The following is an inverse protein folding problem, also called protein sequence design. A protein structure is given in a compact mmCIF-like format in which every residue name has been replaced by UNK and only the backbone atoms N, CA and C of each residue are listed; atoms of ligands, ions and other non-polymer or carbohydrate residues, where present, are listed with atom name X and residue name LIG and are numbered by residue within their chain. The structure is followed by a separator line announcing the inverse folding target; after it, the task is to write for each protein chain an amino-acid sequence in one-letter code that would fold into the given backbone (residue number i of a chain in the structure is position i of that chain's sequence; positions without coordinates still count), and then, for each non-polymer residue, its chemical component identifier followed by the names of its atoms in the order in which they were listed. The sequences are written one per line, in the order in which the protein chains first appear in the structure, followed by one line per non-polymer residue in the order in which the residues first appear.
data_IF_176835001688
#
_entry.id   IF_176835001688
#
_cell.length_a   1.000
_cell.length_b   1.000
_cell.length_c   1.000
_cell.angle_alpha   90.00
_cell.angle_beta   90.00
_cell.angle_gamma   90.00
#
_symmetry.space_group_name_H-M   'P 1'
#
loop_
_entity.id
_entity.type
_entity.pdbx_description
1 polymer ?
#
# COMPACT_ATOMS: atom_id res chain seq x y z
N UNK A 1 -9.19 -13.29 10.25
CA UNK A 1 -7.56 -12.89 10.05
C UNK A 1 -6.53 -14.07 8.56
N UNK A 2 -6.06 -13.49 7.58
CA UNK A 2 -6.20 -14.17 6.56
C UNK A 2 -4.75 -14.87 6.57
N UNK A 3 -5.06 -16.45 6.47
CA UNK A 3 -4.70 -17.25 6.34
C UNK A 3 -3.01 -17.54 5.89
N UNK A 4 -1.84 -17.44 6.94
CA UNK A 4 -0.68 -16.99 5.86
C UNK A 4 -0.12 -18.21 4.75
N UNK A 5 0.23 -17.26 4.22
CA UNK A 5 0.41 -17.80 2.61
C UNK A 5 1.74 -18.66 2.55
N UNK A 6 1.79 -20.06 3.32
CA UNK A 6 2.79 -20.66 3.26
C UNK A 6 2.43 -21.64 2.05
N UNK A 7 3.95 -22.34 1.75
CA UNK A 7 4.16 -23.63 0.95
C UNK A 7 2.60 -24.45 0.92
N UNK A 8 2.09 -25.21 2.08
CA UNK A 8 1.07 -25.83 2.20
C UNK A 8 -0.22 -24.81 1.60
N UNK A 9 -0.62 -23.65 1.43
CA UNK A 9 -1.56 -23.06 1.30
C UNK A 9 -1.38 -22.97 -0.85
N UNK A 10 0.00 -22.57 -0.98
CA UNK A 10 0.68 -22.92 -2.64
C UNK A 10 0.01 -24.02 -3.22
N UNK A 11 0.29 -25.31 -2.30
CA UNK A 11 -0.07 -26.28 -2.76
C UNK A 11 -1.49 -27.26 -2.99
N UNK A 12 -2.22 -26.35 -2.19
CA UNK A 12 -3.79 -26.56 -2.36
C UNK A 12 -4.30 -25.58 -3.02
N UNK A 13 -4.05 -24.46 -3.26
CA UNK A 13 -4.91 -23.99 -4.11
C UNK A 13 -5.04 -23.87 -5.72
N UNK A 14 -5.80 -23.71 -6.65
CA UNK A 14 -6.20 -23.96 -7.65
C UNK A 14 -5.51 -23.28 -8.89
N UNK A 15 -5.67 -21.69 -7.95
CA UNK A 15 -5.16 -20.56 -9.17
C UNK A 15 -3.49 -20.52 -9.17
N UNK A 16 -2.56 -21.42 -8.70
CA UNK A 16 -0.86 -22.13 -7.87
C UNK A 16 -0.77 -22.17 -9.88
N UNK A 17 -1.57 -23.30 -10.74
CA UNK A 17 -1.33 -23.61 -12.07
C UNK A 17 -1.10 -22.14 -12.85
N UNK A 18 -2.46 -21.48 -12.62
CA UNK A 18 -2.47 -20.02 -13.36
C UNK A 18 -1.74 -19.14 -13.53
N UNK A 19 -1.02 -19.15 -11.97
CA UNK A 19 0.12 -18.17 -11.50
C UNK A 19 0.90 -18.65 -12.13
N UNK A 20 1.62 -19.90 -12.17
CA UNK A 20 2.83 -20.16 -12.98
C UNK A 20 2.64 -20.02 -14.42
N UNK A 21 1.24 -20.46 -14.87
CA UNK A 21 1.08 -19.94 -16.54
C UNK A 21 1.77 -18.38 -17.06
N UNK A 22 0.95 -17.74 -16.16
CA UNK A 22 1.11 -16.11 -16.29
C UNK A 22 2.96 -15.73 -15.35
N UNK A 23 3.77 -16.93 -14.74
CA UNK A 23 4.94 -16.27 -14.85
C UNK A 23 5.53 -16.54 -16.30
N UNK A 24 5.37 -17.61 -16.52
CA UNK A 24 6.33 -18.21 -18.31
C UNK A 24 5.76 -17.41 -19.18
N UNK A 25 4.63 -17.27 -19.39
CA UNK A 25 4.08 -15.92 -20.52
C UNK A 25 4.61 -14.43 -20.48
N UNK A 26 5.03 -14.05 -18.83
CA UNK A 26 5.05 -12.55 -18.31
C UNK A 26 7.21 -12.76 -18.92
N UNK A 27 7.53 -13.74 -18.97
CA UNK A 27 8.85 -13.79 -19.31
C UNK A 27 9.02 -13.74 -20.99
N UNK A 28 8.31 -14.78 -21.62
CA UNK A 28 8.00 -14.59 -22.84
C UNK A 28 8.10 -13.63 -23.51
N UNK A 29 6.31 -12.52 -23.05
CA UNK A 29 6.43 -11.35 -23.41
C UNK A 29 8.01 -10.40 -23.45
N UNK A 30 8.23 -10.71 -22.15
CA UNK A 30 9.43 -9.56 -21.99
C UNK A 30 10.73 -10.18 -23.22
N UNK A 31 10.89 -11.36 -23.18
CA UNK A 31 11.91 -12.01 -24.33
C UNK A 31 10.97 -11.61 -25.73
N UNK A 32 10.26 -11.70 -26.14
CA UNK A 32 9.81 -11.13 -27.33
C UNK A 32 10.13 -9.74 -27.64
N UNK A 33 9.53 -8.72 -26.45
CA UNK A 33 10.05 -7.28 -26.81
C UNK A 33 11.62 -6.93 -26.55
N UNK A 34 12.05 -7.88 -26.19
CA UNK A 34 13.93 -7.85 -26.03
C UNK A 34 14.45 -8.45 -27.06
N UNK A 35 14.00 -8.97 -27.69
CA UNK A 35 14.33 -9.81 -29.02
C UNK A 35 15.32 -10.88 -28.52
N UNK A 36 15.65 -11.19 -27.44
CA UNK A 36 16.76 -11.63 -26.84
C UNK A 36 16.12 -13.46 -26.21
N UNK A 37 17.24 -14.56 -27.20
CA UNK A 37 16.61 -15.89 -26.85
C UNK A 37 17.17 -16.45 -25.84
N UNK A 38 18.20 -15.36 -24.57
CA UNK A 38 18.36 -16.31 -23.48
C UNK A 38 17.35 -16.22 -22.59
N UNK A 39 16.31 -15.18 -22.80
CA UNK A 39 15.05 -14.89 -21.62
C UNK A 39 13.84 -16.10 -22.20
N UNK A 40 13.69 -16.18 -23.39
CA UNK A 40 13.09 -17.80 -24.48
C UNK A 40 13.39 -19.02 -23.67
N UNK A 41 15.10 -19.18 -23.91
CA UNK A 41 15.54 -20.46 -23.05
C UNK A 41 15.13 -20.43 -21.44
N UNK A 42 15.10 -19.51 -20.50
CA UNK A 42 14.93 -19.19 -19.25
C UNK A 42 13.24 -19.60 -19.22
N UNK A 43 12.63 -18.96 -19.72
CA UNK A 43 10.97 -19.04 -19.57
C UNK A 43 10.53 -20.59 -19.83
N UNK A 44 11.06 -21.20 -20.77
CA UNK A 44 11.10 -22.82 -21.35
C UNK A 44 11.58 -23.69 -20.49
N UNK A 45 12.48 -23.42 -19.88
CA UNK A 45 13.01 -24.06 -18.93
C UNK A 45 12.16 -24.43 -17.27
N UNK A 46 12.30 -22.64 -17.27
CA UNK A 46 11.24 -22.62 -15.58
C UNK A 46 9.86 -23.34 -15.78
N UNK A 47 9.27 -23.10 -17.17
CA UNK A 47 7.89 -24.01 -17.47
C UNK A 47 7.74 -25.17 -17.60
N UNK A 48 9.09 -26.08 -18.20
CA UNK A 48 8.99 -27.39 -17.98
C UNK A 48 9.71 -28.02 -16.59
N UNK A 49 10.64 -27.22 -15.63
CA UNK A 49 10.76 -27.77 -14.59
C UNK A 49 9.32 -27.43 -13.94
N UNK A 50 8.09 -26.52 -14.15
CA UNK A 50 6.94 -26.40 -12.84
C UNK A 50 6.27 -27.50 -13.45
N UNK A 51 6.35 -28.54 -14.89
CA UNK A 51 5.00 -29.00 -15.29
C UNK A 51 5.61 -30.38 -14.62
N UNK A 52 7.10 -30.68 -14.93
CA UNK A 52 7.59 -32.07 -14.45
C UNK A 52 7.63 -32.14 -12.94
N UNK A 53 8.04 -31.24 -12.20
CA UNK A 53 8.40 -31.03 -10.91
C UNK A 53 7.48 -30.17 -10.19
N UNK A 54 6.19 -30.68 -9.44
CA UNK A 54 4.94 -29.59 -9.02
C UNK A 54 5.60 -28.79 -8.01
N UNK A 55 6.71 -29.55 -7.13
CA UNK A 55 7.04 -28.67 -5.45
C UNK A 55 7.66 -27.54 -6.01
N UNK A 56 8.76 -27.73 -7.30
CA UNK A 56 9.97 -26.64 -7.57
C UNK A 56 8.77 -25.55 -8.03
N UNK A 57 7.52 -25.43 -8.93
CA UNK A 57 6.92 -24.54 -9.48
C UNK A 57 6.49 -24.22 -8.34
N UNK A 58 5.96 -24.37 -7.35
CA UNK A 58 4.99 -23.70 -5.68
C UNK A 58 6.12 -23.34 -4.94
N UNK A 59 7.17 -23.68 -5.19
CA UNK A 59 8.38 -22.69 -4.15
C UNK A 59 8.66 -21.27 -4.89
N UNK A 60 8.55 -21.57 -6.59
CA UNK A 60 8.50 -20.50 -7.39
C UNK A 60 7.18 -19.04 -7.12
N UNK A 61 6.27 -19.82 -7.11
CA UNK A 61 4.69 -18.98 -6.78
C UNK A 61 4.74 -18.92 -4.95
N UNK A 62 5.81 -19.63 -4.33
CA UNK A 62 5.39 -18.76 -3.08
C UNK A 62 6.58 -17.52 -2.62
N UNK A 63 7.35 -17.48 -3.84
CA UNK A 63 8.43 -16.45 -3.92
C UNK A 63 8.19 -15.16 -4.23
N UNK A 64 7.04 -15.30 -5.33
CA UNK A 64 6.08 -14.44 -5.76
C UNK A 64 5.47 -13.73 -5.26
N UNK A 65 4.44 -14.76 -4.05
CA UNK A 65 3.86 -13.82 -3.77
C UNK A 65 4.50 -13.15 -2.55
N UNK A 66 5.72 -13.31 -1.82
CA UNK A 66 6.35 -12.99 -1.08
C UNK A 66 6.47 -11.68 -1.70
N UNK A 67 7.32 -11.48 -2.78
CA UNK A 67 7.67 -9.90 -3.01
C UNK A 67 6.40 -9.31 -3.55
N UNK A 68 5.10 -9.62 -3.92
CA UNK A 68 3.85 -9.14 -3.99
C UNK A 68 3.69 -8.20 -2.54
N UNK A 69 3.58 -9.37 -1.62
CA UNK A 69 3.43 -8.74 -0.48
C UNK A 69 4.30 -7.41 0.06
N UNK A 70 5.85 -7.66 -0.30
CA UNK A 70 6.74 -6.73 0.56
C UNK A 70 6.41 -5.45 -0.49
N UNK A 71 6.18 -5.73 -1.93
CA UNK A 71 5.82 -4.63 -2.86
C UNK A 71 4.46 -3.77 -2.51
N UNK A 72 3.29 -4.86 -2.09
CA UNK A 72 2.27 -3.75 -1.10
C UNK A 72 2.18 -3.16 -0.39
N UNK A 73 3.18 -3.57 0.86
CA UNK A 73 3.16 -2.79 2.18
C UNK A 73 4.33 -1.69 1.63
N UNK A 74 5.39 -1.45 1.10
CA UNK A 74 5.60 -0.06 -0.13
C UNK A 74 4.77 0.64 -0.36
N UNK A 75 3.86 0.21 -1.37
CA UNK A 75 3.08 0.78 -2.23
C UNK A 75 1.72 1.37 -1.60
N UNK A 76 1.63 1.07 -0.43
CA UNK A 76 0.37 1.81 0.59
C UNK A 76 0.67 3.43 0.91
N UNK A 77 2.14 3.00 1.83
CA UNK A 77 2.45 4.40 1.99
C UNK A 77 2.97 5.53 0.69
N UNK A 78 3.20 4.65 -0.43
CA UNK A 78 3.52 5.10 -1.12
C UNK A 78 2.47 6.06 -1.71
N UNK A 79 1.35 5.56 -2.29
CA UNK A 79 -0.07 5.85 -2.84
C UNK A 79 -0.91 7.18 -1.82
N UNK A 80 -0.72 6.68 -0.81
CA UNK A 80 -0.87 7.43 0.88
C UNK A 80 -0.13 9.04 0.68
N UNK A 81 1.29 8.45 0.34
CA UNK A 81 1.73 9.72 0.28
C UNK A 81 1.92 10.78 -1.55
N UNK A 82 1.77 10.22 -2.01
CA UNK A 82 1.02 10.92 -3.51
C UNK A 82 -0.17 11.26 -3.20
N UNK A 83 -1.44 10.84 -2.51
CA UNK A 83 -2.74 11.67 -2.55
C UNK A 83 -2.52 12.78 -1.60
N UNK A 84 -1.90 12.63 -0.61
CA UNK A 84 -1.28 13.22 0.36
C UNK A 84 -0.52 14.49 -0.24
N UNK A 85 0.16 14.76 -0.88
CA UNK A 85 1.00 15.51 -1.78
C UNK A 85 0.21 16.01 -2.89
N UNK A 86 -1.07 15.62 -3.38
CA UNK A 86 -1.56 16.05 -4.63
C UNK A 86 -2.99 16.81 -4.00
N UNK A 87 -3.67 16.31 -3.14
CA UNK A 87 -4.97 17.10 -2.90
C UNK A 87 -4.56 17.69 -1.66
N UNK A 88 -4.18 16.93 -0.21
CA UNK A 88 -3.85 17.19 1.20
C UNK A 88 -3.06 18.77 1.07
N UNK A 89 -1.99 18.25 0.01
CA UNK A 89 -1.19 19.76 0.22
C UNK A 89 -1.54 21.30 -0.03
N UNK A 90 -2.06 21.07 -1.23
CA UNK A 90 -2.92 22.05 -2.12
C UNK A 90 -3.82 22.69 -1.50
N UNK A 91 -4.99 21.93 -0.93
CA UNK A 91 -5.72 22.22 0.21
C UNK A 91 -5.69 22.82 1.15
N UNK A 92 -4.40 22.32 1.58
CA UNK A 92 -4.06 23.21 3.05
C UNK A 92 -3.16 24.33 2.57
N UNK A 93 -2.32 24.34 1.59
CA UNK A 93 -2.06 25.93 1.06
C UNK A 93 -3.11 26.81 0.97
N UNK A 94 -4.18 26.63 0.11
CA UNK A 94 -4.99 27.26 -0.39
C UNK A 94 -5.50 27.94 1.05
N UNK A 95 -6.16 27.01 1.93
CA UNK A 95 -6.92 27.11 3.16
C UNK A 95 -5.95 28.50 4.00
N UNK A 96 -4.50 28.56 3.76
CA UNK A 96 -3.54 29.20 4.49
C UNK A 96 -3.55 30.42 3.37
N UNK A 97 -3.56 30.45 2.53
CA UNK A 97 -3.51 31.88 1.86
C UNK A 97 -5.29 32.51 1.70
N UNK A 98 -6.10 31.65 1.69
CA UNK A 98 -7.48 32.30 2.35
C UNK A 98 -7.46 32.88 3.76
N UNK A 99 -7.00 32.78 4.27
CA UNK A 99 -6.60 33.87 5.58
C UNK A 99 -7.10 33.01 6.86
N UNK A 100 -7.59 31.85 6.60
CA UNK A 100 -8.71 31.09 7.90
C UNK A 100 -7.11 31.07 8.95
N UNK A 101 -6.92 31.21 10.12
CA UNK A 101 -5.63 31.00 10.87
C UNK A 101 -6.51 30.78 12.43
N UNK A 102 -7.02 29.39 12.24
CA UNK A 102 -8.05 28.67 13.30
C UNK A 102 -6.96 28.61 14.46
N UNK A 103 -6.08 28.61 14.45
CA UNK A 103 -5.20 28.78 16.18
C UNK A 103 -4.58 29.95 16.35
N UNK A 104 -4.99 31.02 15.45
CA UNK A 104 -4.41 32.45 15.88
C UNK A 104 -3.07 32.29 16.21
N UNK A 105 -2.34 31.60 14.93
CA UNK A 105 -0.71 31.64 15.68
C UNK A 105 0.00 33.05 15.63
N UNK A 106 -0.66 34.33 14.44
CA UNK A 106 -0.10 35.13 14.21
C UNK A 106 -0.62 36.24 15.11
N UNK A 107 -1.56 35.74 16.01
CA UNK A 107 -1.55 36.57 17.66
C UNK A 107 -0.66 37.03 18.67
N UNK A 108 0.17 38.18 18.14
CA UNK A 108 1.24 38.19 19.29
C UNK A 108 1.28 38.61 20.78
N UNK A 109 0.01 38.57 21.51
CA UNK A 109 -0.49 39.22 22.49
C UNK A 109 0.10 37.85 23.85
N UNK A 110 1.42 37.07 23.99
CA UNK A 110 1.89 36.48 24.73
C UNK A 110 0.69 35.31 25.41
N UNK A 111 -0.44 35.64 25.16
CA UNK A 111 -1.60 33.98 25.71
C UNK A 111 -2.96 33.60 25.00
N UNK A 112 -3.08 32.91 24.53
CA UNK A 112 -4.64 32.21 23.80
C UNK A 112 -5.36 32.13 24.60
N UNK A 113 -4.98 32.22 25.68
CA UNK A 113 -6.44 32.28 26.87
C UNK A 113 -7.30 33.25 26.45
N UNK A 114 -8.74 33.21 26.22
CA UNK A 114 -9.95 33.66 26.27
C UNK A 114 -10.76 33.79 27.97
N UNK A 115 -10.32 35.07 28.49
CA UNK A 115 -10.80 35.19 29.63
C UNK A 115 -12.28 35.21 29.26
N UNK A 116 -13.14 34.14 29.59
CA UNK A 116 -14.78 34.56 29.73
C UNK A 116 -15.63 34.45 30.88
N UNK A 117 -16.16 35.70 31.16
CA UNK A 117 -16.45 36.10 31.98
C UNK A 117 -17.83 35.50 32.05
N UNK A 118 -17.95 34.02 32.30
CA UNK A 118 -19.49 33.58 32.58
C UNK A 118 -19.80 33.62 33.57
N UNK A 119 -21.01 33.84 33.76
CA UNK A 119 -21.63 33.72 35.21
C UNK A 119 -22.27 32.09 34.92
N UNK A 120 -21.75 31.44 36.48
CA UNK A 120 -22.20 30.26 36.72
C UNK A 120 -23.39 30.33 37.19
N UNK A 121 -24.23 28.95 36.20
CA UNK A 121 -25.34 28.94 36.54
C UNK A 121 -25.48 27.77 37.44
N UNK A 122 -26.81 27.14 37.96
CA UNK A 122 -26.57 25.91 39.22
C UNK A 122 -26.77 24.43 37.80
N UNK A 123 -27.25 24.68 36.44
CA UNK A 123 -27.08 23.98 35.32
C UNK A 123 -25.66 23.69 35.02
N UNK A 124 -24.70 24.48 35.07
CA UNK A 124 -23.62 24.16 34.84
C UNK A 124 -22.91 23.49 35.68
N UNK A 125 -23.39 23.21 36.93
CA UNK A 125 -22.43 22.25 38.02
C UNK A 125 -22.89 21.17 37.88
N UNK A 126 -24.23 21.09 37.21
CA UNK A 126 -25.07 19.64 37.20
C UNK A 126 -24.52 18.59 36.74
N UNK A 127 -23.73 19.53 35.14
CA UNK A 127 -22.43 19.21 34.14
C UNK A 127 -21.54 19.20 33.76
N UNK A 128 -20.62 19.43 34.64
CA UNK A 128 -19.39 19.80 34.50
C UNK A 128 -18.31 19.22 33.48
N UNK A 129 -18.91 18.75 32.72
CA UNK A 129 -18.07 17.95 31.59
C UNK A 129 -18.75 18.39 30.13
#
# INVERSE_FOLDING_TARGET
MMPVRDIAFVRNDSETSKTQLVMVIGLLVIAAIFQNELFAYIALGIGLISLIIPPAGHWLVWGWYKLALILSRVMNPFVLGIVYFFFISPIAILFRLFGNDPMRLKDNKGSIYEIREKTYTKEDLEKPW
#
